data_IF_020763944676
#
_entry.id   IF_020763944676
#
_cell.length_a   1.000
_cell.length_b   1.000
_cell.length_c   1.000
_cell.angle_alpha   90.00
_cell.angle_beta   90.00
_cell.angle_gamma   90.00
#
_symmetry.space_group_name_H-M   'P 1'
#
loop_
_entity.id
_entity.type
_entity.pdbx_description
1 polymer ?
#
# COMPACT_ATOMS: atom_id res chain seq x y z
N UNK A 1 -10.39 -21.66 -5.88
CA UNK A 1 -9.56 -20.68 -7.10
C UNK A 1 -9.81 -19.04 -6.91
N UNK A 2 -10.69 -18.49 -7.25
CA UNK A 2 -11.01 -17.03 -6.32
C UNK A 2 -10.51 -16.63 -5.06
N UNK A 3 -11.34 -17.94 -4.75
CA UNK A 3 -11.54 -18.03 -2.88
C UNK A 3 -9.80 -17.59 -2.63
N UNK A 4 -8.69 -19.12 -3.30
CA UNK A 4 -7.37 -19.04 -2.26
C UNK A 4 -7.01 -17.44 -2.68
N UNK A 5 -7.08 -17.02 -3.90
CA UNK A 5 -6.17 -15.44 -3.96
C UNK A 5 -6.93 -14.41 -2.79
N UNK A 6 -8.35 -14.63 -3.10
CA UNK A 6 -8.61 -13.63 -2.15
C UNK A 6 -8.34 -13.58 -0.61
N UNK A 7 -8.07 -14.64 -0.45
CA UNK A 7 -7.64 -14.86 1.14
C UNK A 7 -6.13 -14.23 0.92
N UNK A 8 -5.04 -14.82 0.18
CA UNK A 8 -4.04 -14.60 0.11
C UNK A 8 -3.86 -12.85 0.15
N UNK A 9 -4.20 -12.04 -0.59
CA UNK A 9 -4.33 -11.00 -1.06
C UNK A 9 -5.27 -10.15 0.79
N UNK A 10 -6.03 -10.67 1.05
CA UNK A 10 -6.50 -10.02 2.37
C UNK A 10 -5.28 -10.33 3.50
N UNK A 11 -4.79 -11.37 3.70
CA UNK A 11 -3.53 -11.77 4.46
C UNK A 11 -2.44 -10.95 4.24
N UNK A 12 -1.92 -10.56 2.90
CA UNK A 12 -1.19 -9.81 2.67
C UNK A 12 -1.13 -8.36 3.18
N UNK A 13 -2.38 -7.72 2.36
CA UNK A 13 -3.04 -6.57 3.17
C UNK A 13 -3.09 -6.05 4.53
N UNK A 14 -3.55 -7.25 5.35
CA UNK A 14 -3.53 -7.13 7.27
C UNK A 14 -1.57 -7.34 7.74
N UNK A 15 -0.67 -7.83 6.75
CA UNK A 15 0.69 -7.88 7.00
C UNK A 15 1.13 -6.95 6.91
N UNK A 16 1.26 -6.84 5.81
CA UNK A 16 1.71 -5.08 5.07
C UNK A 16 1.50 -4.06 5.87
N UNK A 17 0.51 -4.15 6.73
CA UNK A 17 -0.27 -2.92 7.30
C UNK A 17 0.50 -2.76 8.35
N UNK A 18 0.64 -4.47 9.05
CA UNK A 18 1.16 -3.86 10.76
C UNK A 18 2.54 -3.93 10.56
N UNK A 19 3.46 -4.48 9.10
CA UNK A 19 4.75 -4.29 9.04
C UNK A 19 5.18 -2.52 8.93
N UNK A 20 4.36 -1.89 7.68
CA UNK A 20 4.29 -0.73 7.66
C UNK A 20 4.79 0.17 8.80
N UNK A 21 3.34 0.06 9.67
CA UNK A 21 2.63 0.49 11.44
C UNK A 21 4.27 0.50 12.19
N UNK A 22 4.37 -0.90 12.51
CA UNK A 22 5.08 -1.35 13.91
C UNK A 22 6.69 -1.73 13.41
N UNK A 23 6.79 -2.24 12.31
CA UNK A 23 8.39 -2.78 12.03
C UNK A 23 9.00 -2.22 10.74
N UNK A 24 8.69 -1.30 10.50
CA UNK A 24 9.76 -0.68 9.24
C UNK A 24 10.51 0.38 9.79
N UNK A 25 11.72 0.76 9.41
CA UNK A 25 12.77 1.31 10.28
C UNK A 25 12.68 3.01 9.47
N UNK A 26 11.74 2.78 8.79
CA UNK A 26 11.75 4.26 7.75
C UNK A 26 10.62 4.72 8.33
N UNK A 27 10.07 6.51 9.45
CA UNK A 27 9.14 7.00 9.75
C UNK A 27 8.41 7.10 8.74
N UNK A 28 8.93 7.58 7.56
CA UNK A 28 7.71 7.87 6.55
C UNK A 28 6.35 6.63 5.92
N UNK A 29 7.17 5.55 6.10
CA UNK A 29 5.78 4.17 5.99
C UNK A 29 5.41 3.98 7.14
N UNK A 30 5.35 4.77 8.26
CA UNK A 30 4.61 4.52 9.20
C UNK A 30 3.16 5.20 8.69
N UNK A 31 2.88 6.25 8.19
CA UNK A 31 1.79 6.85 7.62
C UNK A 31 1.09 6.26 6.28
N UNK A 32 1.78 5.36 5.44
CA UNK A 32 1.22 4.71 4.67
C UNK A 32 0.02 3.66 5.19
N UNK A 33 -1.02 4.11 4.34
CA UNK A 33 -2.19 3.41 4.36
C UNK A 33 -2.75 2.69 3.20
N UNK A 34 -2.71 0.86 3.09
CA UNK A 34 -2.86 -0.09 2.31
C UNK A 34 -4.67 0.29 1.85
N UNK A 35 -4.74 0.46 0.55
CA UNK A 35 -6.29 0.50 0.14
C UNK A 35 -6.40 -0.67 -0.55
N UNK A 36 -5.52 -1.58 -1.20
CA UNK A 36 -6.42 -2.51 -1.57
C UNK A 36 -4.69 -3.24 -1.92
N UNK A 37 -5.17 -4.88 -2.16
CA UNK A 37 -4.11 -5.82 -2.70
C UNK A 37 -4.70 -6.39 -3.95
N UNK A 38 -4.35 -6.83 -4.95
CA UNK A 38 -4.83 -7.58 -5.97
C UNK A 38 -3.50 -8.56 -6.41
N UNK A 39 -3.85 -9.95 -6.10
CA UNK A 39 -2.93 -10.72 -7.02
C UNK A 39 -3.11 -11.41 -8.36
N UNK A 40 -2.09 -11.55 -9.43
CA UNK A 40 -2.35 -12.46 -10.38
C UNK A 40 -2.61 -13.99 -10.23
N UNK A 41 -3.04 -14.58 -11.38
CA UNK A 41 -3.93 -15.85 -11.40
C UNK A 41 -2.59 -16.99 -10.53
N UNK A 42 -1.28 -16.51 -10.98
CA UNK A 42 -0.42 -17.76 -10.20
C UNK A 42 0.27 -17.26 -9.12
N UNK A 43 -0.40 -15.83 -8.63
CA UNK A 43 0.06 -15.25 -7.10
C UNK A 43 1.74 -14.90 -7.31
N UNK A 44 1.91 -14.47 -8.69
CA UNK A 44 3.80 -14.21 -8.39
C UNK A 44 3.91 -12.77 -8.30
N UNK A 45 3.01 -11.57 -8.51
CA UNK A 45 2.91 -10.14 -8.35
C UNK A 45 1.72 -9.65 -8.09
N UNK A 46 1.91 -9.34 -6.76
CA UNK A 46 0.78 -8.38 -5.92
C UNK A 46 1.35 -7.19 -6.38
N UNK A 47 -0.30 -6.56 -6.89
CA UNK A 47 -0.37 -5.02 -7.12
C UNK A 47 -0.49 -4.45 -5.82
N UNK A 48 -0.36 -3.43 -5.19
CA UNK A 48 -0.15 -3.31 -3.54
C UNK A 48 -1.01 -1.32 -3.99
N UNK A 49 -2.35 -0.77 -3.73
CA UNK A 49 -2.56 0.51 -4.01
C UNK A 49 -2.27 0.81 -2.59
N UNK A 50 -1.56 2.32 -2.36
CA UNK A 50 -1.41 2.98 -1.12
C UNK A 50 -1.71 4.59 -1.14
N UNK A 51 -2.40 4.65 0.02
CA UNK A 51 -2.23 6.56 -0.15
C UNK A 51 -1.63 7.03 0.94
N UNK A 52 -0.99 8.13 1.38
CA UNK A 52 -0.83 9.16 2.34
C UNK A 52 -1.00 10.40 2.50
N UNK A 53 -1.51 11.19 3.48
CA UNK A 53 -1.62 12.19 3.56
C UNK A 53 -0.41 13.21 3.61
N UNK A 54 -0.52 14.25 2.65
CA UNK A 54 0.58 15.01 2.20
C UNK A 54 0.43 15.33 1.06
N UNK A 55 1.57 16.32 0.80
CA UNK A 55 1.58 16.97 -0.78
C UNK A 55 2.31 16.36 -1.39
N UNK A 56 2.84 16.71 -2.70
CA UNK A 56 2.56 15.65 -4.20
C UNK A 56 4.33 15.47 -3.40
N UNK A 57 5.40 16.44 -2.79
CA UNK A 57 6.73 15.98 -2.32
C UNK A 57 6.35 14.66 -1.49
N UNK A 58 5.78 14.84 -0.43
CA UNK A 58 5.49 13.80 0.51
C UNK A 58 5.00 12.29 -0.05
N UNK A 59 4.01 12.40 -0.96
CA UNK A 59 3.58 11.54 -1.60
C UNK A 59 5.15 10.87 -2.61
N UNK A 60 6.29 11.67 -3.28
CA UNK A 60 7.29 11.06 -4.13
C UNK A 60 7.83 10.48 -2.96
N UNK A 61 8.09 11.44 -1.89
CA UNK A 61 9.50 10.79 -0.37
C UNK A 61 8.66 9.11 -0.28
N UNK A 62 7.47 8.97 -0.18
CA UNK A 62 7.09 7.34 0.43
C UNK A 62 6.93 6.99 -0.35
N UNK A 63 6.71 7.01 -1.54
CA UNK A 63 6.88 6.13 -2.90
C UNK A 63 8.09 5.66 -2.97
N UNK A 64 9.10 6.73 -2.96
CA UNK A 64 10.22 5.85 -2.69
C UNK A 64 10.78 5.17 -1.59
N UNK A 65 10.54 5.42 -0.69
CA UNK A 65 10.73 5.02 0.90
C UNK A 65 10.17 3.15 0.81
N UNK A 66 8.76 3.49 -0.42
CA UNK A 66 8.27 1.85 -0.39
C UNK A 66 9.25 1.02 -1.45
N UNK A 67 9.94 1.80 -2.45
CA UNK A 67 10.66 1.31 -3.57
C UNK A 67 12.03 0.40 -2.70
N UNK A 68 12.29 1.50 -1.88
CA UNK A 68 13.54 0.90 -0.61
C UNK A 68 13.62 -0.13 -0.21
N UNK A 69 12.47 -0.78 0.23
CA UNK A 69 11.84 -1.47 1.44
C UNK A 69 11.54 -2.75 0.58
N UNK A 70 11.19 -2.49 -0.57
CA UNK A 70 10.27 -3.43 -1.61
C UNK A 70 10.77 -5.29 -0.94
N UNK A 71 12.01 -5.17 -0.53
CA UNK A 71 12.91 -6.59 -0.41
C UNK A 71 12.58 -6.98 0.60
N UNK A 72 12.65 -6.28 2.04
CA UNK A 72 12.13 -6.30 3.50
C UNK A 72 10.76 -6.62 3.69
N UNK A 73 10.39 -6.04 2.71
CA UNK A 73 8.59 -6.31 2.84
C UNK A 73 8.05 -7.43 2.64
N UNK A 74 8.76 -8.09 1.29
CA UNK A 74 8.28 -8.90 0.58
C UNK A 74 9.10 -10.35 1.55
N UNK A 75 10.10 -10.02 2.49
CA UNK A 75 10.86 -11.13 2.87
C UNK A 75 9.84 -11.48 3.98
N UNK A 76 8.83 -10.15 4.84
CA UNK A 76 8.54 -10.73 5.90
C UNK A 76 7.40 -11.32 5.67
N UNK A 77 6.48 -10.81 4.23
CA UNK A 77 5.54 -11.25 4.11
C UNK A 77 5.53 -13.02 3.81
N UNK A 78 6.57 -13.03 3.57
CA UNK A 78 7.02 -14.04 3.05
C UNK A 78 6.81 -15.52 4.19
N UNK A 79 7.47 -15.02 5.48
CA UNK A 79 7.61 -15.47 6.90
C UNK A 79 6.09 -14.95 7.34
N UNK A 80 5.90 -14.17 7.24
CA UNK A 80 4.26 -14.04 8.59
C UNK A 80 3.19 -14.75 7.77
N UNK A 81 3.40 -15.37 6.74
CA UNK A 81 2.12 -15.77 5.60
C UNK A 81 2.26 -17.36 5.48
N UNK A 82 3.92 -17.79 5.94
CA UNK A 82 4.18 -19.00 5.31
C UNK A 82 4.01 -19.56 3.83
N UNK A 83 4.37 -18.34 2.82
CA UNK A 83 4.26 -18.86 1.47
C UNK A 83 5.67 -19.36 1.32
N UNK A 84 5.75 -20.69 0.24
CA UNK A 84 6.17 -21.22 -0.42
C UNK A 84 8.03 -19.78 -1.12
N UNK A 85 6.57 -19.31 -1.67
CA UNK A 85 7.46 -17.89 -2.44
C UNK A 85 6.48 -16.88 -2.41
N UNK A 86 7.16 -15.27 -1.85
CA UNK A 86 6.21 -14.21 -1.71
C UNK A 86 6.11 -13.63 -3.42
N UNK A 87 5.37 -12.91 -3.58
CA UNK A 87 4.86 -12.40 -4.60
C UNK A 87 5.75 -11.07 -4.95
N UNK A 88 6.17 -10.74 -5.67
CA UNK A 88 6.68 -9.50 -6.45
C UNK A 88 5.58 -8.22 -5.45
N UNK A 89 6.47 -7.52 -5.31
CA UNK A 89 5.33 -6.28 -4.65
C UNK A 89 5.44 -5.15 -5.48
N UNK A 90 4.53 -4.52 -6.15
CA UNK A 90 4.49 -3.17 -6.90
C UNK A 90 3.27 -2.27 -5.94
N UNK A 91 3.78 -1.35 -6.20
CA UNK A 91 3.41 -0.31 -5.10
C UNK A 91 2.87 0.89 -6.36
N UNK A 92 1.52 0.93 -5.65
CA UNK A 92 0.93 2.16 -6.56
C UNK A 92 0.11 3.35 -5.87
N UNK A 93 0.69 4.43 -6.04
CA UNK A 93 -0.20 5.36 -5.58
C UNK A 93 -1.94 5.33 -5.62
N UNK A 94 -2.90 5.30 -4.67
CA UNK A 94 -4.28 5.11 -4.95
C UNK A 94 -4.64 6.54 -5.09
N UNK A 95 -4.70 7.24 -6.22
CA UNK A 95 -5.10 8.27 -6.48
C UNK A 95 -7.06 8.91 -6.37
N UNK A 96 -7.94 7.45 -6.13
CA UNK A 96 -8.84 7.77 -6.24
C UNK A 96 -9.11 8.88 -4.97
N UNK A 97 -8.71 8.52 -3.56
CA UNK A 97 -8.85 9.14 -2.44
C UNK A 97 -8.29 10.49 -2.69
N UNK A 98 -6.94 10.70 -3.38
CA UNK A 98 -6.77 11.90 -3.52
C UNK A 98 -7.39 12.97 -4.41
N UNK A 99 -8.17 12.27 -5.27
CA UNK A 99 -8.85 13.28 -6.20
C UNK A 99 -10.02 13.53 -5.10
N UNK A 100 -10.64 12.44 -4.43
CA UNK A 100 -12.17 13.00 -3.64
C UNK A 100 -11.91 14.22 -2.28
N UNK A 101 -10.54 13.92 -2.19
CA UNK A 101 -10.27 15.18 -1.05
C UNK A 101 -10.08 16.57 -1.91
N UNK A 102 -9.40 16.68 -2.94
CA UNK A 102 -9.48 17.68 -4.02
C UNK A 102 -10.46 18.18 -3.99
N UNK A 103 -11.27 17.64 -4.73
CA UNK A 103 -12.99 17.90 -4.72
C UNK A 103 -13.84 18.47 -3.39
N UNK A 104 -13.37 17.83 -2.53
CA UNK A 104 -14.30 18.45 -1.04
C UNK A 104 -13.01 20.14 -0.78
N UNK A 105 -12.22 19.97 -0.81
CA UNK A 105 -10.98 21.18 -1.06
C UNK A 105 -11.95 22.21 -1.62
N UNK A 106 -12.35 21.88 -3.23
CA UNK A 106 -12.73 22.68 -4.13
C UNK A 106 -14.24 23.10 -3.97
N UNK A 107 -14.65 22.51 -3.24
CA UNK A 107 -16.02 22.62 -2.70
C UNK A 107 -16.43 23.61 -1.30
N UNK A 108 -15.50 23.48 -0.62
CA UNK A 108 -15.11 24.01 1.01
C UNK A 108 -14.67 25.52 0.32
N UNK A 109 -14.00 25.89 -0.42
CA UNK A 109 -13.66 26.98 -0.76
C UNK A 109 -14.70 27.74 -1.05
N UNK A 110 -15.20 27.11 -2.54
CA UNK A 110 -16.52 28.11 -3.13
C UNK A 110 -17.22 28.55 -1.33
N UNK A 111 -17.81 27.22 -0.77
CA UNK A 111 -19.34 27.76 0.20
C UNK A 111 -18.60 28.60 1.53
N UNK A 112 -17.17 28.51 1.35
CA UNK A 112 -16.47 29.87 2.18
C UNK A 112 -16.57 31.16 1.78
N UNK A 113 -16.87 31.72 0.08
CA UNK A 113 -17.07 32.51 -0.04
C UNK A 113 -18.17 33.54 0.38
#
# INVERSE_FOLDING_TARGET
MGYRVERCEKAIERELANILLNDAHNELLKYVSITKVALNKDMSVAQVWFTVFGNDNEVAATSKALEEAKGYLRSEIAHRIDLRKAPELRFKYDDSIAYGKHIEDILNNINNK
#
